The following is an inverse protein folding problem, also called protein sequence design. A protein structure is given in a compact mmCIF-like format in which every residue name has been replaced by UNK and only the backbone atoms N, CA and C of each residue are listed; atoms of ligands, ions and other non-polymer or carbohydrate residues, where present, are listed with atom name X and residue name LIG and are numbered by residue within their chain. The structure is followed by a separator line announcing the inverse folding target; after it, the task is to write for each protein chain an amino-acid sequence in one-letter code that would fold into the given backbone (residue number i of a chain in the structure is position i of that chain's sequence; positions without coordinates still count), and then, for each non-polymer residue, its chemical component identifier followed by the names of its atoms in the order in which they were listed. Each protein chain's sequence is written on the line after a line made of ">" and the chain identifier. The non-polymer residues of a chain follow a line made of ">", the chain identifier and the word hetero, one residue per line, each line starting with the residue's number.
data_IF_702238013166
#
_entry.id   IF_702238013166
#
_cell.length_a   1.000
_cell.length_b   1.000
_cell.length_c   1.000
_cell.angle_alpha   90.00
_cell.angle_beta   90.00
_cell.angle_gamma   90.00
#
_symmetry.space_group_name_H-M   'P 1'
#
loop_
_entity.id
_entity.type
_entity.pdbx_description
1 polymer ?
#
# COMPACT_ATOMS: atom_id res chain seq x y z
N UNK A 1 3.60 -15.64 29.91
CA UNK A 1 3.86 -14.44 29.34
C UNK A 1 2.94 -14.69 28.25
N UNK A 2 2.37 -13.02 28.20
CA UNK A 2 1.72 -12.55 27.34
C UNK A 2 2.57 -11.95 26.08
N UNK A 3 2.13 -12.98 24.81
CA UNK A 3 2.95 -12.47 24.05
C UNK A 3 2.77 -10.67 23.40
N UNK A 4 3.81 -10.09 23.27
CA UNK A 4 4.42 -8.84 22.90
C UNK A 4 4.14 -8.65 21.72
N UNK A 5 3.26 -7.62 21.49
CA UNK A 5 2.51 -7.47 19.78
C UNK A 5 3.66 -6.62 19.16
N UNK A 6 4.33 -7.07 17.44
CA UNK A 6 5.53 -7.07 17.00
C UNK A 6 4.50 -6.02 15.98
N UNK A 7 4.74 -4.45 16.48
CA UNK A 7 4.85 -3.59 15.42
C UNK A 7 5.42 -3.41 14.32
N UNK A 8 5.12 -3.55 13.47
CA UNK A 8 5.68 -3.38 11.53
C UNK A 8 4.93 -2.10 11.14
N UNK A 9 5.76 -1.15 11.61
CA UNK A 9 5.55 0.06 10.92
C UNK A 9 6.99 0.96 10.27
N UNK A 10 5.92 1.71 9.08
CA UNK A 10 6.64 2.49 8.22
C UNK A 10 5.37 3.12 7.01
N UNK A 11 6.65 3.88 6.41
CA UNK A 11 5.65 4.69 5.27
C UNK A 11 6.23 4.37 3.74
N UNK A 12 5.09 5.66 2.67
CA UNK A 12 5.82 5.25 1.77
C UNK A 12 6.73 6.25 1.61
N UNK A 13 8.13 6.30 0.92
CA UNK A 13 9.66 6.80 1.06
C UNK A 13 9.93 7.27 -0.09
N UNK A 14 10.25 8.11 -0.60
CA UNK A 14 10.94 8.93 -1.82
C UNK A 14 11.71 8.28 -2.15
N UNK A 15 12.08 8.23 -3.72
CA UNK A 15 13.22 7.30 -4.53
C UNK A 15 13.59 8.46 -5.44
N UNK A 16 14.44 9.13 -4.86
CA UNK A 16 15.03 10.29 -6.18
C UNK A 16 16.85 10.50 -6.01
N UNK A 17 17.22 11.04 -6.72
CA UNK A 17 18.51 11.20 -7.00
C UNK A 17 19.22 12.62 -5.79
N UNK A 18 20.09 12.26 -6.09
CA UNK A 18 21.23 11.74 -5.93
C UNK A 18 21.12 10.24 -5.55
N UNK A 19 20.54 9.60 -4.41
CA UNK A 19 20.51 8.79 -3.41
C UNK A 19 20.13 7.42 -3.59
N UNK A 20 18.69 7.51 -4.52
CA UNK A 20 17.51 6.46 -5.02
C UNK A 20 16.90 5.77 -3.87
N UNK A 21 17.48 4.62 -4.05
CA UNK A 21 16.95 3.35 -2.53
C UNK A 21 17.54 3.87 -1.03
N UNK A 22 18.90 4.15 -1.54
CA UNK A 22 19.80 4.56 -0.34
C UNK A 22 18.97 5.46 0.93
N UNK A 23 18.36 6.56 -0.73
CA UNK A 23 17.92 7.58 0.35
C UNK A 23 16.73 7.62 1.12
N UNK A 24 15.71 6.23 0.01
CA UNK A 24 14.56 5.82 0.58
C UNK A 24 14.56 4.96 2.10
N UNK A 25 15.86 4.09 2.31
CA UNK A 25 16.45 3.86 3.24
C UNK A 25 16.56 4.79 4.84
N UNK A 26 17.48 5.67 4.26
CA UNK A 26 17.67 6.54 4.87
C UNK A 26 16.25 7.69 5.46
N UNK A 27 15.59 7.67 4.90
CA UNK A 27 14.35 8.57 5.45
C UNK A 27 13.62 7.84 6.22
N UNK A 28 13.30 6.36 5.90
CA UNK A 28 12.41 5.22 6.48
C UNK A 28 12.97 5.63 8.09
N UNK A 29 14.83 5.16 8.25
CA UNK A 29 15.23 5.38 9.42
C UNK A 29 15.24 6.38 10.22
N UNK A 30 15.30 8.10 9.66
CA UNK A 30 14.80 9.04 10.31
C UNK A 30 13.50 9.07 10.32
N UNK A 31 12.77 8.41 10.10
CA UNK A 31 11.22 8.49 10.48
C UNK A 31 10.90 7.45 11.75
N UNK A 32 12.20 6.81 12.16
CA UNK A 32 11.66 5.76 13.14
C UNK A 32 11.56 4.35 12.78
N UNK A 33 10.93 3.88 11.43
CA UNK A 33 10.22 3.27 10.98
C UNK A 33 11.11 1.65 11.08
N UNK A 34 10.31 0.54 10.87
CA UNK A 34 10.89 -0.75 10.87
C UNK A 34 10.66 -1.74 9.76
N UNK A 35 9.40 -0.83 8.53
CA UNK A 35 8.95 -1.48 7.42
C UNK A 35 9.20 -0.20 6.35
N UNK A 36 9.12 -0.04 5.09
CA UNK A 36 8.91 1.11 3.84
C UNK A 36 8.46 0.36 2.89
N UNK A 37 7.88 1.69 2.27
CA UNK A 37 7.25 0.90 0.84
C UNK A 37 7.90 2.15 -0.32
N UNK A 38 8.19 2.04 -1.71
CA UNK A 38 9.00 2.86 -2.77
C UNK A 38 7.94 2.50 -4.12
N UNK A 39 7.90 3.55 -4.35
CA UNK A 39 7.13 3.14 -6.32
C UNK A 39 9.01 3.12 -6.41
N UNK A 40 9.24 2.21 -8.14
CA UNK A 40 10.19 1.73 -8.91
C UNK A 40 10.71 2.88 -9.43
N UNK A 41 9.59 4.12 -9.59
CA UNK A 41 9.94 5.06 -10.70
C UNK A 41 8.33 6.00 -10.37
N UNK A 42 8.73 6.75 -11.41
CA UNK A 42 7.09 7.45 -11.41
C UNK A 42 5.94 6.94 -11.25
N UNK A 43 5.33 7.25 -10.51
CA UNK A 43 3.67 6.27 -10.51
C UNK A 43 2.62 6.56 -11.94
N UNK A 44 2.77 7.80 -12.38
CA UNK A 44 1.96 8.08 -13.26
C UNK A 44 2.49 8.03 -15.08
N UNK A 45 3.74 6.98 -14.66
CA UNK A 45 4.38 7.01 -16.30
C UNK A 45 5.43 5.47 -16.10
N UNK A 46 5.46 5.27 -17.31
CA UNK A 46 6.11 3.56 -17.68
C UNK A 46 7.70 3.84 -17.53
N UNK A 47 8.15 4.90 -17.68
CA UNK A 47 9.81 5.49 -17.54
C UNK A 47 10.47 4.77 -16.45
N UNK A 48 11.06 4.21 -16.58
CA UNK A 48 11.92 3.44 -15.59
C UNK A 48 13.36 3.76 -16.25
N UNK A 49 14.14 3.63 -14.91
CA UNK A 49 15.95 4.17 -14.78
C UNK A 49 15.98 2.37 -14.98
N UNK A 50 17.65 1.91 -15.07
CA UNK A 50 17.61 0.84 -14.80
C UNK A 50 17.99 0.86 -13.29
N UNK A 51 17.56 -0.68 -12.51
CA UNK A 51 17.90 -0.96 -11.42
C UNK A 51 19.50 -0.80 -10.80
N UNK A 52 20.42 -0.72 -11.92
CA UNK A 52 21.65 -0.42 -11.05
C UNK A 52 22.25 1.03 -11.45
N UNK A 53 21.32 1.81 -11.40
CA UNK A 53 21.45 3.18 -11.14
C UNK A 53 21.01 3.60 -9.58
N UNK A 54 20.33 2.15 -8.96
CA UNK A 54 19.36 3.05 -7.71
C UNK A 54 20.23 2.70 -6.01
N UNK A 55 21.66 2.45 -6.30
CA UNK A 55 22.15 2.18 -4.73
C UNK A 55 21.51 1.38 -3.75
N UNK A 56 20.91 0.10 -4.35
CA UNK A 56 20.30 -0.83 -3.66
C UNK A 56 20.93 -1.77 -3.38
N UNK A 57 22.64 -2.36 -3.64
CA UNK A 57 23.39 -2.69 -2.53
C UNK A 57 23.54 -1.93 -1.63
N UNK A 58 23.89 -0.53 -1.71
CA UNK A 58 24.25 0.98 -0.59
C UNK A 58 23.09 0.54 0.62
N UNK A 59 21.70 0.39 0.02
CA UNK A 59 20.68 0.44 0.87
C UNK A 59 20.42 -0.91 1.60
N UNK A 60 20.17 -1.99 0.76
CA UNK A 60 20.54 -3.04 1.58
C UNK A 60 21.28 -3.12 2.85
N UNK A 61 22.41 -2.94 2.83
CA UNK A 61 23.72 -2.94 3.82
C UNK A 61 23.64 -1.78 4.58
N UNK A 62 22.69 -0.56 4.25
CA UNK A 62 22.64 0.35 5.30
C UNK A 62 21.14 -0.39 6.44
N UNK A 63 20.26 -1.22 5.70
CA UNK A 63 19.43 -1.64 6.23
C UNK A 63 19.28 -2.99 7.39
N UNK A 64 20.95 -3.71 6.61
CA UNK A 64 20.97 -4.66 7.93
C UNK A 64 20.84 -4.70 9.04
N UNK A 65 20.36 -5.28 9.72
CA UNK A 65 19.90 -5.52 11.64
C UNK A 65 19.34 -4.30 11.70
N UNK A 66 18.24 -3.09 11.18
CA UNK A 66 17.41 -2.55 11.31
C UNK A 66 16.22 -2.69 10.49
N UNK A 67 16.00 -3.14 9.28
CA UNK A 67 14.34 -3.49 8.97
C UNK A 67 14.89 -4.85 8.28
N UNK A 68 14.06 -5.50 8.76
CA UNK A 68 13.83 -6.73 7.69
C UNK A 68 13.46 -6.69 6.33
N UNK A 69 13.95 -7.70 5.63
CA UNK A 69 14.17 -7.06 4.36
C UNK A 69 12.71 -7.51 3.36
N UNK A 70 11.79 -8.77 4.15
CA UNK A 70 10.56 -8.98 4.59
C UNK A 70 9.60 -7.69 4.67
N UNK A 71 10.01 -6.31 5.13
CA UNK A 71 9.31 -5.58 5.67
C UNK A 71 9.95 -4.45 4.13
N UNK A 72 10.37 -4.45 2.85
CA UNK A 72 10.26 -3.83 1.84
C UNK A 72 9.61 -4.00 1.10
N UNK A 73 8.45 -3.02 0.83
CA UNK A 73 7.15 -3.31 -0.20
C UNK A 73 7.27 -2.52 -1.04
N UNK A 74 6.98 -2.70 -2.62
CA UNK A 74 7.28 -2.22 -3.97
C UNK A 74 5.43 -1.69 -3.89
N UNK A 75 4.88 -0.40 -4.40
CA UNK A 75 3.94 -0.11 -4.71
C UNK A 75 4.37 -0.08 -6.54
N UNK A 76 3.15 -0.84 -7.20
CA UNK A 76 3.21 -0.76 -8.76
C UNK A 76 2.58 0.31 -9.00
N UNK A 77 3.03 0.97 -10.30
CA UNK A 77 2.37 2.51 -10.39
C UNK A 77 1.06 2.15 -11.15
N UNK A 78 0.23 3.13 -10.38
CA UNK A 78 -1.44 2.95 -10.10
C UNK A 78 -1.78 3.59 -11.95
N UNK A 79 -0.77 3.53 -13.01
CA UNK A 79 -1.30 3.58 -14.64
C UNK A 79 -1.68 1.70 -14.98
N UNK A 80 -0.84 1.00 -14.05
CA UNK A 80 -1.00 -0.51 -14.23
C UNK A 80 -3.19 -0.89 -14.64
N UNK A 81 -3.93 -0.97 -15.56
CA UNK A 81 -4.56 -1.27 -15.56
C UNK A 81 -5.04 -2.72 -16.65
N UNK A 82 -4.88 -3.63 -15.82
CA UNK A 82 -5.19 -5.26 -16.37
C UNK A 82 -6.56 -5.35 -16.54
N UNK A 83 -6.87 -4.81 -16.43
CA UNK A 83 -9.00 -4.81 -17.21
C UNK A 83 -9.68 -4.10 -17.85
N UNK A 84 -8.37 -2.54 -18.26
CA UNK A 84 -8.70 -1.83 -19.65
C UNK A 84 -9.31 -2.47 -20.68
N UNK A 85 -10.73 -1.89 -21.09
CA UNK A 85 -11.42 -2.41 -22.03
C UNK A 85 -10.86 -2.27 -23.66
N UNK A 86 -9.53 -1.76 -23.60
CA UNK A 86 -8.72 -1.69 -24.78
C UNK A 86 -7.61 -2.55 -24.67
N UNK A 87 -7.58 -3.45 -25.73
CA UNK A 87 -6.44 -4.93 -25.52
C UNK A 87 -4.96 -4.13 -25.76
N UNK A 88 -4.60 -3.18 -26.37
CA UNK A 88 -3.39 -2.86 -26.55
C UNK A 88 -2.68 -2.19 -25.30
N UNK A 89 -3.96 -1.42 -23.85
CA UNK A 89 -3.82 -0.68 -22.97
C UNK A 89 -3.23 -1.80 -22.04
N UNK A 90 -4.23 -3.30 -22.09
CA UNK A 90 -4.10 -4.01 -20.93
C UNK A 90 -2.62 -4.93 -21.31
N UNK A 91 -2.21 -5.28 -22.84
CA UNK A 91 -1.26 -5.81 -23.01
C UNK A 91 0.28 -4.94 -22.68
N UNK A 92 0.10 -3.71 -22.65
CA UNK A 92 0.96 -2.54 -22.15
C UNK A 92 1.08 -2.71 -20.24
N UNK A 93 -0.27 -2.89 -20.32
CA UNK A 93 -0.39 -3.00 -18.55
C UNK A 93 0.71 -4.57 -18.01
N UNK A 94 0.22 -5.51 -18.49
CA UNK A 94 0.90 -6.76 -18.14
C UNK A 94 2.38 -7.08 -18.61
N UNK A 95 2.90 -6.05 -19.68
CA UNK A 95 4.28 -6.34 -19.74
C UNK A 95 5.12 -5.51 -18.95
N UNK A 96 4.04 -4.45 -18.62
CA UNK A 96 4.70 -3.39 -17.26
C UNK A 96 5.07 -3.99 -16.07
N UNK A 97 4.13 -4.76 -15.39
CA UNK A 97 3.78 -5.40 -14.28
C UNK A 97 4.92 -6.59 -14.42
N UNK A 98 4.74 -7.02 -15.29
CA UNK A 98 6.22 -8.33 -15.62
C UNK A 98 7.52 -7.24 -15.12
N UNK A 99 8.34 -6.34 -15.71
CA UNK A 99 8.83 -5.39 -15.64
C UNK A 99 9.02 -5.21 -14.01
N UNK A 100 7.83 -4.69 -13.52
CA UNK A 100 7.64 -4.39 -12.02
C UNK A 100 7.87 -5.42 -11.12
N UNK A 101 7.51 -7.19 -11.38
CA UNK A 101 8.00 -8.28 -10.38
C UNK A 101 9.63 -8.20 -10.73
N UNK A 102 10.10 -8.04 -11.64
CA UNK A 102 11.97 -8.46 -12.23
C UNK A 102 12.23 -6.99 -11.10
N UNK A 103 11.72 -6.09 -11.22
CA UNK A 103 12.63 -5.03 -10.24
C UNK A 103 12.34 -5.00 -8.81
N UNK A 104 10.89 -5.32 -8.38
CA UNK A 104 10.79 -5.87 -6.99
C UNK A 104 11.53 -6.76 -6.38
N UNK A 105 11.85 -7.91 -7.05
CA UNK A 105 12.83 -9.12 -7.09
C UNK A 105 14.09 -8.18 -6.32
N UNK A 106 15.02 -7.03 -7.40
CA UNK A 106 16.22 -6.39 -7.24
C UNK A 106 16.50 -5.69 -6.20
N UNK A 107 15.11 -5.37 -5.62
CA UNK A 107 15.32 -4.79 -3.77
C UNK A 107 15.39 -5.83 -2.99
N UNK A 108 15.17 -7.06 -3.59
CA UNK A 108 15.26 -8.19 -1.99
C UNK A 108 13.34 -8.01 -1.53
N UNK A 109 12.25 -7.36 -2.45
CA UNK A 109 10.59 -7.05 -1.83
C UNK A 109 10.07 -8.48 -2.18
N UNK A 110 9.90 -8.73 -0.77
CA UNK A 110 8.56 -9.80 -0.89
C UNK A 110 7.23 -9.22 -1.19
N UNK A 111 6.81 -8.20 -1.06
CA UNK A 111 5.45 -7.88 -1.73
C UNK A 111 5.58 -6.49 -2.93
N UNK A 112 4.63 -6.87 -3.24
CA UNK A 112 4.14 -5.87 -4.82
C UNK A 112 3.33 -5.53 -5.05
N UNK A 113 2.45 -4.39 -3.69
CA UNK A 113 1.25 -3.94 -3.78
C UNK A 113 0.63 -3.71 -5.45
N UNK A 114 -0.51 -3.77 -5.42
CA UNK A 114 -1.42 -3.64 -6.98
C UNK A 114 -2.85 -3.28 -7.09
N UNK A 115 -2.81 -2.08 -7.67
CA UNK A 115 -4.56 -1.85 -7.97
C UNK A 115 -4.96 -2.69 -8.95
N UNK A 116 -5.96 -3.69 -8.21
CA UNK A 116 -6.66 -4.82 -9.46
C UNK A 116 -6.76 -3.82 -10.75
N UNK A 117 -7.49 -2.17 -10.97
CA UNK A 117 -7.48 -1.22 -11.79
C UNK A 117 -8.70 -1.14 -11.87
N UNK A 118 -8.97 -0.58 -13.56
CA UNK A 118 -10.49 -0.04 -13.61
C UNK A 118 -11.61 -0.70 -14.78
N UNK A 119 -12.59 -1.18 -14.75
CA UNK A 119 -13.28 -2.08 -15.59
C UNK A 119 -13.93 -1.17 -17.06
N UNK A 120 -13.95 0.25 -16.27
CA UNK A 120 -14.46 1.72 -17.42
C UNK A 120 -16.29 0.93 -17.75
N UNK A 121 -16.94 0.87 -18.94
CA UNK A 121 -18.02 0.63 -19.21
C UNK A 121 -18.44 -1.17 -19.42
N UNK A 122 -17.24 -2.17 -19.23
CA UNK A 122 -17.23 -3.10 -19.20
C UNK A 122 -17.96 -3.62 -17.48
N UNK A 123 -18.51 -5.11 -17.73
CA UNK A 123 -19.47 -5.60 -16.46
C UNK A 123 -18.07 -6.14 -15.42
N UNK A 124 -18.53 -6.25 -14.17
CA UNK A 124 -17.55 -7.15 -13.00
C UNK A 124 -16.73 -8.13 -13.64
N UNK A 125 -17.66 -9.56 -14.30
CA UNK A 125 -17.47 -10.43 -14.69
C UNK A 125 -16.16 -10.08 -15.62
N UNK A 126 -16.20 -9.68 -16.63
CA UNK A 126 -15.26 -8.98 -17.36
C UNK A 126 -14.16 -8.42 -17.11
N UNK A 127 -14.26 -7.58 -16.34
CA UNK A 127 -12.96 -6.85 -16.03
C UNK A 127 -12.04 -7.74 -14.59
N UNK A 128 -13.23 -8.89 -13.87
CA UNK A 128 -12.73 -9.72 -12.73
C UNK A 128 -11.72 -10.66 -13.78
N UNK A 129 -12.33 -11.31 -15.24
CA UNK A 129 -11.69 -12.38 -16.08
C UNK A 129 -10.49 -11.58 -16.67
N UNK A 130 -10.21 -10.29 -16.89
CA UNK A 130 -9.12 -9.65 -17.84
C UNK A 130 -7.77 -9.63 -16.54
N UNK A 131 -7.70 -9.49 -15.40
CA UNK A 131 -7.26 -9.16 -14.14
C UNK A 131 -6.95 -10.60 -13.76
N UNK A 132 -7.22 -11.26 -13.71
CA UNK A 132 -7.11 -13.00 -13.29
C UNK A 132 -6.12 -13.50 -14.66
N UNK A 133 -6.75 -13.22 -15.70
CA UNK A 133 -5.92 -13.69 -17.24
C UNK A 133 -4.29 -12.77 -16.95
N UNK A 134 -4.22 -11.48 -16.65
CA UNK A 134 -2.93 -10.70 -16.61
C UNK A 134 -2.07 -11.15 -15.68
N UNK A 135 -2.58 -11.29 -14.61
CA UNK A 135 -1.48 -11.96 -13.72
C UNK A 135 -1.48 -13.34 -13.93
N UNK A 136 -2.03 -14.08 -14.54
CA UNK A 136 -1.41 -15.25 -14.89
C UNK A 136 -0.20 -15.36 -15.93
N UNK A 137 -0.57 -14.23 -16.89
CA UNK A 137 0.46 -14.27 -18.01
C UNK A 137 1.51 -13.58 -17.19
N UNK A 138 1.83 -12.73 -16.32
CA UNK A 138 2.40 -12.32 -15.29
C UNK A 138 3.52 -13.34 -14.71
N UNK A 139 2.35 -14.66 -13.92
CA UNK A 139 3.44 -15.60 -13.27
C UNK A 139 3.66 -16.78 -14.17
N UNK A 140 3.33 -16.92 -15.49
CA UNK A 140 3.75 -17.57 -16.69
C UNK A 140 5.25 -17.43 -16.92
N UNK A 141 5.35 -15.88 -17.32
CA UNK A 141 6.53 -16.00 -17.94
C UNK A 141 7.92 -15.17 -16.23
N UNK A 142 7.34 -14.70 -15.44
CA UNK A 142 8.70 -14.00 -14.25
C UNK A 142 8.39 -15.27 -13.18
N UNK A 143 9.52 -15.79 -13.06
CA UNK A 143 9.64 -17.13 -12.01
C UNK A 143 10.68 -16.17 -10.86
N UNK A 144 9.87 -15.90 -9.88
CA UNK A 144 10.96 -15.16 -8.73
C UNK A 144 9.52 -15.40 -7.52
N UNK A 145 10.30 -14.77 -6.54
CA UNK A 145 8.94 -15.17 -4.88
C UNK A 145 8.11 -14.29 -4.51
N UNK A 146 8.30 -13.30 -5.34
CA UNK A 146 7.55 -11.67 -5.34
C UNK A 146 5.94 -12.43 -5.07
N UNK A 147 5.16 -12.07 -3.89
CA UNK A 147 3.89 -12.00 -3.94
C UNK A 147 3.21 -10.75 -4.45
N UNK A 148 2.57 -10.48 -5.19
CA UNK A 148 1.26 -9.36 -5.81
C UNK A 148 -0.04 -9.51 -4.76
N UNK A 149 0.39 -8.59 -4.17
CA UNK A 149 -0.72 -7.88 -2.99
C UNK A 149 -1.87 -6.92 -3.86
N UNK A 150 -2.71 -7.78 -4.12
CA UNK A 150 -4.64 -7.07 -4.58
C UNK A 150 -4.55 -5.96 -3.32
N UNK A 151 -4.90 -4.90 -3.99
CA UNK A 151 -4.72 -3.56 -3.03
C UNK A 151 -6.28 -3.19 -2.89
N UNK A 152 -7.19 -3.30 -1.84
CA UNK A 152 -8.77 -2.85 -1.18
C UNK A 152 -9.20 -2.15 -1.72
N UNK A 153 -10.21 -1.45 -3.04
CA UNK A 153 -10.07 -0.02 -3.38
C UNK A 153 -11.49 0.32 -2.65
N UNK A 154 -11.51 1.61 -2.92
CA UNK A 154 -12.54 2.96 -2.80
C UNK A 154 -13.88 2.36 -3.39
N UNK A 155 -13.71 1.71 -4.47
CA UNK A 155 -14.95 1.81 -5.68
C UNK A 155 -15.20 2.91 -6.20
N UNK A 156 -14.53 4.25 -6.05
CA UNK A 156 -14.02 4.79 -6.63
C UNK A 156 -14.27 4.68 -8.68
N UNK A 157 -15.70 5.55 -9.10
CA UNK A 157 -15.63 5.06 -10.64
C UNK A 157 -15.89 3.83 -10.87
N UNK A 158 -15.08 3.39 -11.79
CA UNK A 158 -15.36 2.02 -11.76
C UNK A 158 -14.30 0.87 -11.27
N UNK A 159 -13.42 1.12 -10.21
CA UNK A 159 -12.24 0.17 -9.36
C UNK A 159 -12.77 -0.95 -9.12
N UNK A 160 -11.95 -2.14 -9.48
CA UNK A 160 -12.12 -3.25 -9.31
C UNK A 160 -11.23 -3.37 -7.95
N UNK A 161 -12.26 -4.52 -7.47
CA UNK A 161 -10.95 -4.95 -5.82
C UNK A 161 -11.81 -3.81 -4.33
N UNK A 162 -13.07 -3.47 -4.71
CA UNK A 162 -13.71 -2.51 -3.66
C UNK A 162 -14.47 -3.45 -2.80
N UNK A 163 -14.60 -5.06 -2.89
CA UNK A 163 -14.97 -6.05 -2.04
C UNK A 163 -14.48 -7.22 -2.08
N UNK A 164 -14.48 -7.97 -0.62
CA UNK A 164 -13.55 -9.31 -0.50
C UNK A 164 -14.36 -9.85 -1.28
N UNK A 165 -15.41 -10.20 -1.98
CA UNK A 165 -15.66 -11.02 -3.13
C UNK A 165 -15.06 -10.93 -4.64
N UNK A 166 -14.84 -9.79 -4.63
CA UNK A 166 -14.24 -9.41 -6.15
C UNK A 166 -12.83 -9.85 -5.73
N UNK A 167 -12.23 -9.39 -4.85
CA UNK A 167 -10.54 -10.11 -4.87
C UNK A 167 -10.54 -11.56 -4.34
N UNK A 168 -11.82 -12.19 -4.02
CA UNK A 168 -11.58 -13.44 -3.57
C UNK A 168 -11.66 -14.32 -4.85
N UNK A 169 -12.22 -13.82 -6.13
CA UNK A 169 -12.35 -13.89 -7.25
C UNK A 169 -11.35 -14.12 -8.19
N UNK A 170 -10.84 -12.90 -7.76
CA UNK A 170 -9.11 -12.96 -8.69
C UNK A 170 -8.43 -13.93 -8.15
N UNK A 171 -8.40 -14.16 -6.52
CA UNK A 171 -7.30 -14.90 -6.15
C UNK A 171 -8.01 -16.40 -6.14
N UNK A 172 -9.18 -16.78 -6.78
CA UNK A 172 -9.55 -18.16 -7.03
C UNK A 172 -9.22 -18.45 -8.74
N UNK A 173 -9.23 -17.55 -9.22
CA UNK A 173 -8.89 -17.75 -10.63
C UNK A 173 -7.45 -17.74 -10.93
N UNK A 174 -6.14 -17.28 -10.09
CA UNK A 174 -5.09 -17.98 -10.05
C UNK A 174 -4.11 -18.88 -9.75
N UNK A 175 -3.66 -18.86 -10.81
CA UNK A 175 -3.33 -20.86 -10.98
C UNK A 175 -2.03 -20.74 -9.79
N UNK A 176 -1.34 -19.27 -9.31
CA UNK A 176 -0.03 -19.35 -8.51
C UNK A 176 -0.58 -18.78 -7.09
N UNK A 177 -1.76 -19.52 -6.16
CA UNK A 177 -2.10 -19.23 -5.01
C UNK A 177 -1.03 -18.87 -4.17
N UNK A 178 0.08 -19.31 -3.67
CA UNK A 178 0.90 -18.88 -2.66
C UNK A 178 1.62 -17.35 -3.50
N UNK A 179 1.56 -16.92 -4.59
CA UNK A 179 2.01 -15.51 -5.25
C UNK A 179 0.99 -14.56 -5.46
N UNK A 180 0.15 -14.72 -4.66
CA UNK A 180 -1.04 -13.56 -4.62
C UNK A 180 -1.37 -13.63 -3.31
N UNK A 181 -1.81 -12.22 -3.01
CA UNK A 181 -2.20 -11.73 -1.97
C UNK A 181 -2.70 -10.25 -1.51
N UNK A 182 -3.25 -9.97 -0.29
CA UNK A 182 -3.82 -8.32 0.20
C UNK A 182 -3.29 -7.76 0.67
N UNK A 183 -3.13 -6.65 -0.11
CA UNK A 183 -2.97 -5.20 0.17
C UNK A 183 -4.43 -4.67 0.87
N UNK A 184 -4.54 -4.41 2.55
CA UNK A 184 -6.05 -3.77 2.72
C UNK A 184 -5.33 -2.20 3.23
N UNK A 185 -6.41 -1.47 2.92
CA UNK A 185 -6.05 -0.16 2.99
C UNK A 185 -7.36 0.19 3.70
N UNK A 186 -7.22 1.21 4.89
CA UNK A 186 -7.94 1.66 6.02
C UNK A 186 -8.96 2.77 5.32
N UNK A 187 -8.58 3.67 4.43
CA UNK A 187 -8.83 4.85 3.63
C UNK A 187 -10.20 4.05 3.10
N UNK A 188 -9.57 3.19 1.78
CA UNK A 188 -10.28 2.71 1.02
C UNK A 188 -11.34 1.64 1.16
N UNK A 189 -11.40 0.96 2.47
CA UNK A 189 -12.35 0.11 3.27
C UNK A 189 -13.33 1.21 3.63
N UNK A 190 -13.27 1.91 4.33
CA UNK A 190 -14.48 2.74 4.63
C UNK A 190 -14.65 3.59 3.54
N UNK A 191 -14.06 4.26 2.75
CA UNK A 191 -14.90 4.71 1.70
C UNK A 191 -15.73 3.33 0.53
N UNK A 192 -15.36 2.39 0.59
CA UNK A 192 -16.04 1.37 -0.22
C UNK A 192 -17.38 1.14 1.33
N UNK A 193 -17.41 1.25 2.53
CA UNK A 193 -18.75 0.93 2.86
C UNK A 193 -18.65 0.10 4.39
N UNK A 194 -17.33 -0.34 4.86
CA UNK A 194 -16.38 -1.06 5.77
C UNK A 194 -16.46 -0.20 7.37
N UNK A 195 -17.37 -0.83 8.08
CA UNK A 195 -17.01 0.41 8.90
C UNK A 195 -16.46 0.31 10.32
N UNK A 196 -15.19 0.98 10.52
CA UNK A 196 -14.05 0.59 11.44
C UNK A 196 -14.49 0.42 12.54
N UNK A 197 -15.55 1.17 13.01
CA UNK A 197 -15.89 1.19 14.42
C UNK A 197 -15.47 -0.36 14.76
N UNK A 198 -16.28 -1.57 14.31
CA UNK A 198 -16.14 -2.71 14.26
C UNK A 198 -14.96 -3.67 13.70
N UNK A 199 -13.70 -3.46 13.69
CA UNK A 199 -12.69 -4.38 13.13
C UNK A 199 -12.91 -5.78 13.33
N UNK A 200 -13.70 -5.89 14.15
CA UNK A 200 -13.60 -7.71 14.51
C UNK A 200 -14.21 -7.87 13.34
N UNK A 201 -15.32 -7.37 13.32
CA UNK A 201 -16.59 -7.80 12.18
C UNK A 201 -15.59 -7.88 10.59
N UNK A 202 -15.09 -7.02 10.56
CA UNK A 202 -14.55 -6.69 9.15
C UNK A 202 -13.07 -7.52 9.18
N UNK A 203 -12.66 -8.57 10.23
CA UNK A 203 -11.49 -9.44 9.47
C UNK A 203 -12.11 -10.78 9.94
N UNK A 204 -13.28 -11.00 10.67
CA UNK A 204 -13.99 -12.48 10.52
C UNK A 204 -14.60 -12.60 9.10
N UNK A 205 -15.10 -11.21 8.68
CA UNK A 205 -15.97 -11.03 7.15
C UNK A 205 -14.29 -11.51 6.47
N UNK A 206 -13.32 -10.71 6.59
CA UNK A 206 -11.81 -11.51 5.30
C UNK A 206 -11.52 -12.98 5.88
N UNK A 207 -11.31 -13.16 6.87
CA UNK A 207 -11.36 -14.73 7.19
C UNK A 207 -12.30 -15.66 6.25
N UNK A 208 -13.40 -15.50 6.84
CA UNK A 208 -14.30 -15.84 5.65
C UNK A 208 -14.30 -16.23 4.29
N UNK A 209 -14.21 -14.91 3.83
CA UNK A 209 -14.26 -14.70 2.53
C UNK A 209 -12.87 -15.15 1.74
N UNK A 210 -11.72 -15.02 2.39
CA UNK A 210 -10.41 -14.22 1.56
C UNK A 210 -9.45 -15.71 2.17
N UNK A 211 -9.43 -15.51 3.81
CA UNK A 211 -8.61 -15.98 4.53
C UNK A 211 -7.70 -15.62 4.84
N UNK A 212 -6.93 -15.42 6.39
CA UNK A 212 -6.52 -13.86 6.94
C UNK A 212 -4.59 -14.29 6.80
N UNK A 213 -4.40 -15.70 5.96
CA UNK A 213 -3.11 -15.89 5.16
C UNK A 213 -2.85 -15.38 4.05
N UNK A 214 -3.94 -14.90 3.66
CA UNK A 214 -3.62 -13.91 2.32
C UNK A 214 -3.50 -12.52 2.88
N UNK A 215 -3.80 -12.08 3.72
CA UNK A 215 -3.34 -10.73 4.00
C UNK A 215 -1.85 -10.17 4.55
N UNK A 216 -1.21 -9.38 3.56
CA UNK A 216 0.49 -9.66 3.48
C UNK A 216 0.49 -8.07 4.15
N UNK A 217 0.30 -7.22 3.51
CA UNK A 217 0.08 -5.98 4.00
C UNK A 217 -0.87 -4.77 4.54
N UNK A 218 -1.03 -4.08 5.15
CA UNK A 218 -1.56 -2.87 5.73
C UNK A 218 -1.21 -1.68 5.07
N UNK A 219 -1.93 -1.02 4.47
CA UNK A 219 -1.95 0.81 4.24
C UNK A 219 -2.75 1.56 5.62
N UNK A 220 -2.39 1.98 5.94
CA UNK A 220 -2.80 2.82 7.31
C UNK A 220 -3.23 4.61 7.13
N UNK A 221 -4.65 4.28 6.52
CA UNK A 221 -4.54 6.11 5.97
C UNK A 221 -6.09 6.23 6.62
N UNK A 222 -5.82 7.62 7.19
CA UNK A 222 -7.40 7.90 7.63
C UNK A 222 -8.23 8.83 5.85
N UNK A 223 -9.35 8.59 6.52
CA UNK A 223 -10.33 9.17 5.38
C UNK A 223 -10.63 10.68 5.28
N UNK A 224 -10.12 11.33 4.55
CA UNK A 224 -11.20 12.60 4.16
C UNK A 224 -12.67 12.42 3.92
N UNK A 225 -12.71 11.02 4.14
CA UNK A 225 -14.46 11.39 3.55
C UNK A 225 -15.35 10.32 4.47
N UNK A 226 -16.11 10.43 4.62
CA UNK A 226 -17.78 9.79 5.64
C UNK A 226 -17.79 8.30 4.78
N UNK A 227 -18.01 7.31 5.98
CA UNK A 227 -18.22 5.63 5.41
C UNK A 227 -19.26 5.59 4.13
N UNK A 228 -18.89 4.86 3.39
CA UNK A 228 -18.84 4.60 1.92
C UNK A 228 -19.38 5.29 0.91
N UNK A 229 -18.23 6.81 1.03
CA UNK A 229 -18.45 7.71 -0.09
C UNK A 229 -17.87 7.50 -1.42
N UNK A 230 -16.93 6.76 -1.65
CA UNK A 230 -16.37 6.26 -2.77
C UNK A 230 -15.30 6.97 -3.06
N UNK A 231 -14.59 7.76 -2.68
CA UNK A 231 -13.82 9.18 -3.08
C UNK A 231 -12.27 8.45 -3.14
N UNK A 232 -11.75 7.74 -2.33
CA UNK A 232 -10.19 7.55 -1.83
C UNK A 232 -9.50 9.08 -2.35
N UNK A 233 -9.41 9.30 -0.77
CA UNK A 233 -8.94 11.15 -0.18
C UNK A 233 -8.67 10.69 0.87
N UNK A 234 -7.23 10.02 1.32
CA UNK A 234 -6.31 9.96 2.18
C UNK A 234 -6.18 11.00 2.87
N UNK A 235 -5.81 10.83 4.91
CA UNK A 235 -5.83 11.97 5.26
C UNK A 235 -4.95 11.48 6.64
N UNK A 236 -3.98 12.88 7.43
CA UNK A 236 -3.21 12.26 8.54
C UNK A 236 -4.03 11.18 8.90
N UNK A 237 -3.50 10.61 9.42
CA UNK A 237 -3.70 10.18 11.12
C UNK A 237 -4.22 10.52 12.02
N UNK A 238 -5.61 10.44 12.26
CA UNK A 238 -6.58 10.87 13.57
C UNK A 238 -6.95 12.24 13.17
N UNK A 239 -7.21 13.10 12.22
CA UNK A 239 -7.80 14.13 11.49
C UNK A 239 -8.77 13.47 10.36
N UNK A 240 -9.06 12.16 10.20
CA UNK A 240 -10.19 12.42 8.85
C UNK A 240 -11.39 11.79 9.95
N UNK A 241 -12.26 10.76 8.71
CA UNK A 241 -13.39 10.28 9.51
C UNK A 241 -13.53 8.91 10.03
N UNK A 242 -12.17 8.11 10.13
CA UNK A 242 -11.75 6.99 10.26
C UNK A 242 -11.22 7.21 12.23
N UNK A 243 -10.32 8.30 12.28
CA UNK A 243 -10.32 9.30 13.47
C UNK A 243 -9.69 7.71 14.19
N UNK A 244 -8.42 8.35 15.31
CA UNK A 244 -7.29 8.34 16.06
C UNK A 244 -7.40 6.54 16.37
N UNK A 245 -8.81 6.75 17.23
CA UNK A 245 -8.56 5.21 17.70
C UNK A 245 -9.60 4.00 17.45
N UNK A 246 -10.39 4.15 15.75
CA UNK A 246 -10.39 3.03 15.31
C UNK A 246 -9.00 2.61 14.12
N UNK A 247 -8.90 3.46 13.80
CA UNK A 247 -6.95 3.57 13.44
C UNK A 247 -6.16 2.42 14.53
N UNK A 248 -6.20 2.96 15.59
CA UNK A 248 -5.33 2.06 16.60
C UNK A 248 -6.22 0.72 16.80
N UNK A 249 -7.55 0.30 16.86
CA UNK A 249 -8.21 -0.72 17.11
C UNK A 249 -7.41 -1.59 15.42
N UNK A 250 -7.16 -1.09 14.35
CA UNK A 250 -6.81 -2.21 12.99
C UNK A 250 -5.48 -2.02 13.40
N UNK A 251 -4.58 -1.08 13.54
CA UNK A 251 -2.96 -1.41 13.58
C UNK A 251 -2.75 -2.34 14.55
N UNK A 252 -3.05 -2.24 16.16
CA UNK A 252 -3.40 -3.40 17.09
C UNK A 252 -4.29 -4.27 17.54
N UNK A 253 -4.73 -4.60 16.39
CA UNK A 253 -5.33 -6.02 16.42
C UNK A 253 -4.46 -7.43 16.15
N UNK A 254 -5.17 -8.23 17.49
CA UNK A 254 -3.96 -9.95 17.11
C UNK A 254 -4.33 -9.94 16.06
N UNK A 255 -5.68 -10.56 15.48
CA UNK A 255 -4.98 -11.14 14.16
C UNK A 255 -3.85 -10.32 12.90
N UNK A 256 -3.94 -9.29 13.34
CA UNK A 256 -2.41 -8.45 12.01
C UNK A 256 -1.08 -7.99 13.13
N UNK A 257 -0.82 -8.86 13.97
CA UNK A 257 0.71 -9.02 14.63
C UNK A 257 1.66 -9.28 13.33
N UNK A 258 2.37 -8.63 13.16
CA UNK A 258 3.52 -9.28 12.39
C UNK A 258 3.55 -8.79 10.56
N UNK A 259 2.13 -8.20 9.99
CA UNK A 259 1.91 -7.85 9.04
C UNK A 259 2.47 -6.59 9.18
N UNK A 260 2.99 -6.12 8.23
CA UNK A 260 3.47 -4.42 7.84
C UNK A 260 2.01 -3.77 7.45
N UNK A 261 2.91 -2.64 8.23
CA UNK A 261 1.60 -1.23 8.47
C UNK A 261 2.66 -0.15 7.22
N UNK A 262 1.80 -0.09 6.26
CA UNK A 262 2.54 1.34 5.60
C UNK A 262 1.54 2.52 5.74
N UNK A 263 2.28 3.68 5.81
CA UNK A 263 1.66 5.20 6.09
C UNK A 263 1.65 5.87 4.59
N UNK A 264 0.69 6.12 3.92
CA UNK A 264 0.32 6.88 3.02
C UNK A 264 -0.17 8.28 3.15
N UNK A 265 -0.40 8.86 4.26
CA UNK A 265 -0.74 10.08 4.58
C UNK A 265 -0.44 11.15 3.75
N UNK A 266 -1.18 12.11 3.39
CA UNK A 266 -0.72 13.51 2.92
C UNK A 266 0.08 13.95 3.73
N UNK A 267 1.55 14.49 2.73
CA UNK A 267 2.27 15.55 3.36
C UNK A 267 1.73 17.13 3.88
N UNK A 268 1.70 17.79 5.12
CA UNK A 268 1.30 19.05 5.56
C UNK A 268 1.85 20.20 4.52
N UNK A 269 0.83 21.13 4.63
CA UNK A 269 1.17 22.35 4.02
C UNK A 269 2.15 23.13 5.31
N UNK A 270 2.88 23.54 5.10
CA UNK A 270 3.64 24.50 6.34
C UNK A 270 3.67 25.95 6.19
N UNK A 271 3.43 26.72 4.70
CA UNK A 271 3.73 27.62 4.24
C UNK A 271 3.03 27.73 3.08
N UNK A 272 1.59 28.69 3.26
CA UNK A 272 -0.01 28.62 2.37
C UNK A 272 0.75 29.89 1.06
N UNK A 273 1.96 30.26 1.24
CA UNK A 273 2.49 31.29 0.07
C UNK A 273 3.38 30.29 -0.77
N UNK A 274 4.34 30.01 -0.17
CA UNK A 274 5.16 28.67 -0.73
C UNK A 274 4.62 27.30 -1.25
N UNK A 275 3.71 27.24 -1.03
CA UNK A 275 2.72 25.78 -0.65
C UNK A 275 3.98 24.50 -0.77
N UNK A 276 4.66 24.80 0.69
CA UNK A 276 5.54 24.07 0.65
C UNK A 276 5.05 23.66 2.12
N UNK A 277 4.95 21.80 1.73
CA UNK A 277 4.99 20.79 2.41
C UNK A 277 5.91 19.72 2.65
N UNK A 278 5.67 19.11 3.90
CA UNK A 278 6.54 18.36 4.68
C UNK A 278 5.85 16.93 4.88
N UNK A 279 6.89 16.02 5.41
CA UNK A 279 5.85 14.72 5.58
C UNK A 279 5.99 14.65 6.92
N UNK A 280 4.66 14.29 7.78
CA UNK A 280 4.57 14.44 9.07
C UNK A 280 4.78 12.49 9.48
N UNK A 281 5.35 11.58 8.73
CA UNK A 281 5.36 10.57 9.18
C UNK A 281 6.16 9.59 10.31
N UNK A 282 7.17 10.49 10.64
CA UNK A 282 7.98 10.26 11.96
C UNK A 282 7.22 10.97 13.16
N UNK A 283 6.21 11.42 12.96
CA UNK A 283 4.90 11.96 14.48
C UNK A 283 4.14 11.44 14.27
N UNK A 284 3.26 10.43 13.15
CA UNK A 284 2.72 9.39 12.81
C UNK A 284 2.95 8.18 13.68
N UNK A 285 4.44 7.84 12.99
CA UNK A 285 4.28 6.75 13.79
C UNK A 285 5.03 6.89 15.31
N UNK A 286 5.60 7.99 15.74
CA UNK A 286 5.12 8.37 17.33
C UNK A 286 3.70 8.25 17.95
N UNK A 287 3.10 8.75 17.42
CA UNK A 287 1.72 8.96 17.87
C UNK A 287 1.15 7.25 17.78
N UNK A 288 1.30 6.81 16.53
CA UNK A 288 0.90 5.00 16.92
C UNK A 288 1.13 4.23 17.86
N UNK A 289 2.61 4.72 18.14
CA UNK A 289 3.77 3.56 19.18
C UNK A 289 2.89 4.34 20.69
N UNK A 290 3.09 5.48 20.92
CA UNK A 290 2.91 5.64 22.02
C UNK A 290 1.45 5.65 22.17
N UNK A 291 0.36 5.20 21.13
CA UNK A 291 -1.06 5.43 21.51
C UNK A 291 -1.83 6.60 21.61
N UNK A 292 -1.12 7.75 21.50
CA UNK A 292 -1.58 8.71 22.14
C UNK A 292 -1.42 9.59 21.11
N UNK A 293 -2.69 10.72 20.60
CA UNK A 293 -2.62 11.69 19.56
C UNK A 293 -2.47 12.97 19.63
N UNK A 294 -1.64 13.61 19.38
CA UNK A 294 -1.29 15.17 19.59
C UNK A 294 -1.36 15.57 17.90
N UNK A 295 -1.76 16.94 17.97
CA UNK A 295 -2.26 17.52 16.87
C UNK A 295 -0.76 18.01 16.64
N UNK A 296 -0.09 17.74 15.64
CA UNK A 296 0.73 17.89 14.72
C UNK A 296 1.07 19.12 14.08
N UNK A 297 -0.57 19.26 13.17
CA UNK A 297 -0.72 20.08 12.39
C UNK A 297 -0.68 21.44 12.83
N UNK A 298 -0.92 21.58 13.82
CA UNK A 298 -1.17 22.70 14.90
C UNK A 298 -0.41 23.33 14.79
N UNK A 299 1.02 22.43 15.92
CA UNK A 299 2.25 22.55 15.94
C UNK A 299 3.00 23.36 14.66
N UNK A 300 3.06 22.96 13.87
CA UNK A 300 3.69 22.89 12.63
C UNK A 300 2.94 24.64 12.17
N UNK A 301 1.87 24.53 11.90
CA UNK A 301 1.54 26.12 12.07
C UNK A 301 1.82 27.24 12.76
N UNK A 302 2.11 26.99 14.12
CA UNK A 302 2.62 28.09 15.28
C UNK A 302 3.96 27.94 14.74
N UNK A 303 5.15 26.97 14.38
CA UNK A 303 6.44 26.70 14.38
C UNK A 303 6.94 27.99 12.55
N UNK A 304 5.86 27.27 11.59
CA UNK A 304 6.64 28.39 10.44
C UNK A 304 5.20 29.89 10.07
N UNK A 305 4.71 30.50 11.50
CA UNK A 305 4.72 31.83 11.40
C UNK A 305 5.64 32.39 11.77
#
# INVERSE_FOLDING_TARGET
>A
MEKKYNLIIGSHCSMCAPNFFLGSVQEALSYEANALMIYTGAPQNTIRKETSTFKINEGLNLLKDKINYEHIIIHAPYIINLCSEKPDTRQLAIDFLKKELVRASAFNAKYLVLHPGCKLNQSDEVGLEQIIFGLNECFKEIKNDVIICLETMAGKGSEMGSSFEQLKTIIDGVFEKDRIGVCLDTCHINDAGYDLNDVDKIMDRFEKIIGLDKLKVLHINDSKNPLGARKDRHENIGYGYVGFENLLKVIYHPKLDNIPKILETPWVVVDDYTKKSIPIYKQEISMIRNKEFFDVKKKLQDEYK
#
